data_IF_480766893016
#
_entry.id   IF_480766893016
#
_cell.length_a   1.000
_cell.length_b   1.000
_cell.length_c   1.000
_cell.angle_alpha   90.00
_cell.angle_beta   90.00
_cell.angle_gamma   90.00
#
_symmetry.space_group_name_H-M   'P 1'
#
loop_
_entity.id
_entity.type
_entity.pdbx_description
1 polymer ?
#
# COMPACT_ATOMS: atom_id res chain seq x y z
N UNK A 1 2.19 39.15 25.05
CA UNK A 1 3.25 38.58 24.37
C UNK A 1 2.05 37.19 23.48
N UNK A 2 1.61 37.75 22.73
CA UNK A 2 0.48 37.11 21.63
C UNK A 2 0.96 36.36 20.88
N UNK A 3 0.09 35.53 20.34
CA UNK A 3 -0.52 34.82 19.10
C UNK A 3 0.59 33.95 18.42
N UNK A 4 0.46 32.62 17.96
CA UNK A 4 0.72 32.18 17.25
C UNK A 4 -0.20 30.62 17.14
N UNK A 5 -1.52 31.01 16.56
CA UNK A 5 -2.20 29.46 16.07
C UNK A 5 -1.31 29.04 15.04
N UNK A 6 -1.89 27.61 15.06
CA UNK A 6 -2.52 27.16 13.74
C UNK A 6 -3.15 25.61 13.57
N UNK A 7 -4.34 24.86 13.93
CA UNK A 7 -3.92 23.64 13.83
C UNK A 7 -3.21 23.26 12.36
N UNK A 8 -2.77 21.87 12.23
CA UNK A 8 -2.73 21.47 11.17
C UNK A 8 -3.39 20.75 10.47
N UNK A 9 -5.15 20.82 9.58
CA UNK A 9 -5.85 20.30 9.21
C UNK A 9 -4.70 19.29 8.46
N UNK A 10 -5.19 18.31 8.91
CA UNK A 10 -5.00 16.46 7.79
C UNK A 10 -6.37 17.20 6.63
N UNK A 11 -5.86 17.65 5.83
CA UNK A 11 -6.15 17.83 4.54
C UNK A 11 -5.92 16.93 3.10
N UNK A 12 -6.74 15.95 2.45
CA UNK A 12 -6.63 15.56 1.42
C UNK A 12 -7.35 14.33 0.85
N UNK A 13 -8.52 14.08 1.60
CA UNK A 13 -9.24 13.40 0.85
C UNK A 13 -10.52 14.13 -0.35
N UNK A 14 -9.63 14.81 -1.28
CA UNK A 14 -10.23 15.41 -2.45
C UNK A 14 -10.39 14.62 -3.18
N UNK A 15 -12.28 14.01 -3.64
CA UNK A 15 -12.75 13.98 -5.18
C UNK A 15 -12.51 12.26 -5.52
N UNK A 16 -13.94 11.78 -5.26
CA UNK A 16 -14.47 10.83 -6.92
C UNK A 16 -14.76 11.15 -8.21
N UNK A 17 -13.57 10.89 -9.08
CA UNK A 17 -15.22 10.20 -9.74
C UNK A 17 -13.94 8.65 -10.49
N UNK A 18 -14.66 7.67 -10.70
CA UNK A 18 -14.25 6.94 -11.84
C UNK A 18 -15.73 5.61 -11.89
N UNK A 19 -16.96 6.43 -12.76
CA UNK A 19 -17.58 6.02 -13.17
C UNK A 19 -17.37 4.84 -14.34
N UNK A 20 -18.14 3.51 -14.71
CA UNK A 20 -17.78 3.07 -15.85
C UNK A 20 -16.75 2.16 -15.99
N UNK A 21 -16.76 0.41 -15.85
CA UNK A 21 -17.29 0.22 -17.03
C UNK A 21 -16.28 -0.45 -18.12
N UNK A 22 -16.02 -1.77 -18.53
CA UNK A 22 -15.48 -2.49 -19.45
C UNK A 22 -14.01 -2.64 -19.43
N UNK A 23 -13.60 -4.09 -19.16
CA UNK A 23 -12.18 -4.89 -19.70
C UNK A 23 -11.03 -3.96 -20.03
N UNK A 24 -10.12 -3.67 -19.77
CA UNK A 24 -8.82 -2.96 -20.39
C UNK A 24 -8.00 -2.39 -18.68
N UNK A 25 -6.65 -2.56 -19.13
CA UNK A 25 -5.67 -2.11 -17.82
C UNK A 25 -5.59 -0.56 -17.76
N UNK A 26 -6.39 -0.07 -16.98
CA UNK A 26 -6.12 1.46 -16.34
C UNK A 26 -5.58 1.11 -14.83
N UNK A 27 -4.46 1.67 -14.36
CA UNK A 27 -4.15 1.42 -12.82
C UNK A 27 -4.82 1.71 -11.71
N UNK A 28 -5.00 0.93 -11.05
CA UNK A 28 -6.16 1.17 -10.02
C UNK A 28 -5.53 1.22 -8.58
N UNK A 29 -6.39 2.44 -7.94
CA UNK A 29 -6.36 3.30 -6.43
C UNK A 29 -6.14 2.46 -5.54
N UNK A 30 -5.00 1.15 -5.05
CA UNK A 30 -5.30 0.47 -3.70
C UNK A 30 -4.94 0.96 -2.54
N UNK A 31 -5.50 1.03 -1.73
CA UNK A 31 -5.32 1.68 -0.40
C UNK A 31 -4.36 0.12 0.19
N UNK A 32 -2.97 0.47 0.78
CA UNK A 32 -2.24 -0.14 1.19
C UNK A 32 -1.85 -0.12 2.99
N UNK A 33 -1.86 -0.78 3.74
CA UNK A 33 -1.90 -0.89 5.00
C UNK A 33 -1.01 -1.16 5.58
N UNK A 34 0.42 -0.58 6.39
CA UNK A 34 1.63 -0.55 6.72
C UNK A 34 1.50 -0.98 8.14
N UNK A 35 2.44 -2.21 8.22
CA UNK A 35 2.58 -2.20 9.11
C UNK A 35 3.47 -1.71 10.23
N UNK A 36 3.26 -1.54 11.32
CA UNK A 36 3.75 -0.17 12.59
C UNK A 36 5.65 -0.48 12.48
N UNK A 37 6.08 -1.70 11.59
CA UNK A 37 7.83 -1.47 11.61
C UNK A 37 8.11 -1.28 10.17
N UNK A 38 7.24 -0.94 9.12
CA UNK A 38 7.42 -0.34 7.43
C UNK A 38 6.91 0.97 7.70
N UNK A 39 6.16 1.57 9.11
CA UNK A 39 5.85 3.33 8.73
C UNK A 39 7.19 4.07 8.68
N UNK A 40 8.05 3.85 9.16
CA UNK A 40 9.66 4.17 9.01
C UNK A 40 9.98 4.43 7.91
N UNK A 41 9.60 3.87 6.71
CA UNK A 41 9.91 4.01 5.62
C UNK A 41 8.69 4.93 4.55
N UNK A 42 7.30 4.95 4.89
CA UNK A 42 6.28 5.63 4.71
C UNK A 42 5.88 7.00 5.52
N UNK A 43 6.95 7.80 6.06
CA UNK A 43 7.24 8.62 7.23
C UNK A 43 6.16 9.16 7.93
N UNK A 44 5.93 7.47 9.06
CA UNK A 44 5.05 7.48 9.99
C UNK A 44 3.69 6.92 9.15
N UNK A 45 3.41 6.69 8.31
CA UNK A 45 1.90 6.38 7.60
C UNK A 45 1.44 5.17 7.60
N UNK A 46 0.66 4.66 8.25
CA UNK A 46 0.14 3.85 8.90
C UNK A 46 -0.97 3.04 7.65
N UNK A 47 -1.23 4.23 6.29
CA UNK A 47 -1.63 3.64 5.22
C UNK A 47 -1.05 4.38 4.10
N UNK A 48 -1.34 4.18 3.12
CA UNK A 48 -0.69 4.62 1.37
C UNK A 48 -1.47 4.19 0.67
N UNK A 49 -1.74 5.06 -0.30
CA UNK A 49 -1.77 4.85 -1.50
C UNK A 49 -1.26 4.67 -2.41
N UNK A 50 -1.40 3.42 -3.77
CA UNK A 50 -0.50 2.97 -4.50
C UNK A 50 -1.21 2.49 -5.41
N UNK A 51 -0.80 2.72 -7.07
CA UNK A 51 -1.49 2.45 -8.35
C UNK A 51 -1.16 0.81 -8.46
N UNK A 52 -2.00 0.13 -9.13
CA UNK A 52 -1.52 -1.16 -9.82
C UNK A 52 -2.57 -1.84 -10.08
N UNK A 53 -2.48 -2.53 -11.16
CA UNK A 53 -3.43 -3.65 -11.18
C UNK A 53 -3.18 -5.39 -10.98
N UNK A 54 -2.19 -5.54 -10.09
CA UNK A 54 -1.88 -6.92 -9.79
C UNK A 54 -0.91 -6.37 -8.52
N UNK A 55 -0.50 -6.85 -7.40
CA UNK A 55 0.25 -7.05 -6.18
C UNK A 55 1.78 -6.98 -6.61
N UNK A 56 2.09 -7.42 -7.48
CA UNK A 56 3.64 -6.92 -7.95
C UNK A 56 3.99 -5.39 -8.68
N UNK A 57 2.64 -4.78 -9.77
CA UNK A 57 2.69 -3.71 -9.67
C UNK A 57 2.58 -2.41 -8.72
N UNK A 58 1.54 -2.69 -7.61
CA UNK A 58 0.97 -1.88 -6.52
C UNK A 58 2.61 -1.88 -5.87
N UNK A 59 3.59 -2.97 -5.55
CA UNK A 59 4.58 -2.90 -4.84
C UNK A 59 5.76 -2.43 -5.80
N UNK A 60 5.76 -2.40 -6.64
CA UNK A 60 6.42 -1.25 -7.69
C UNK A 60 6.35 0.09 -7.67
N UNK A 61 5.33 0.76 -7.53
CA UNK A 61 4.56 1.50 -7.42
C UNK A 61 5.01 2.83 -5.84
N UNK A 62 4.64 1.53 -4.83
CA UNK A 62 5.16 1.66 -3.46
C UNK A 62 7.06 1.64 -3.35
N UNK A 63 7.82 1.15 -4.42
CA UNK A 63 8.86 1.00 -3.82
C UNK A 63 9.79 2.43 -4.69
N UNK A 64 8.89 2.86 -5.79
CA UNK A 64 9.34 3.98 -6.27
C UNK A 64 8.75 5.28 -5.43
N UNK A 65 8.01 5.86 -4.89
CA UNK A 65 7.51 6.13 -3.93
C UNK A 65 8.17 6.09 -2.16
N UNK A 66 8.60 5.12 -1.72
CA UNK A 66 9.02 4.81 -0.64
C UNK A 66 10.17 3.81 -1.01
N UNK A 67 11.46 4.00 -1.82
CA UNK A 67 12.63 3.19 -1.83
C UNK A 67 12.84 2.45 -0.91
N UNK A 68 13.02 1.08 -1.15
CA UNK A 68 13.70 0.20 -0.06
C UNK A 68 12.45 -0.09 0.84
N UNK A 69 10.97 -0.09 0.45
CA UNK A 69 10.23 -0.78 1.40
C UNK A 69 9.82 -2.02 0.67
N UNK A 70 9.86 -1.99 -0.99
CA UNK A 70 9.54 -3.63 -1.59
C UNK A 70 11.17 -4.39 -1.36
N UNK A 71 11.84 -4.60 -0.85
CA UNK A 71 12.81 -5.14 -0.42
C UNK A 71 12.33 -5.73 0.70
N UNK A 72 12.06 -4.75 1.90
CA UNK A 72 11.60 -5.57 3.61
C UNK A 72 10.47 -6.64 2.70
N UNK A 73 9.46 -6.79 2.37
CA UNK A 73 8.26 -7.69 1.66
C UNK A 73 8.64 -8.15 0.81
N UNK A 74 9.43 -7.99 -0.46
CA UNK A 74 10.02 -9.10 -1.38
C UNK A 74 11.15 -8.97 -1.72
N UNK A 75 11.72 -10.18 -1.99
CA UNK A 75 12.99 -10.83 -2.06
C UNK A 75 13.25 -10.83 -3.79
N UNK A 76 14.68 -10.78 -4.33
CA UNK A 76 14.78 -10.79 -5.43
C UNK A 76 14.17 -11.44 -6.46
N UNK A 77 13.62 -12.65 -5.83
CA UNK A 77 13.06 -13.75 -7.06
C UNK A 77 11.49 -13.30 -6.87
N UNK A 78 11.00 -11.63 -6.96
CA UNK A 78 9.88 -11.32 -6.51
C UNK A 78 8.61 -11.96 -5.85
N UNK A 79 9.43 -12.82 -4.77
CA UNK A 79 8.35 -13.19 -4.23
C UNK A 79 8.38 -12.74 -2.39
N UNK A 80 7.18 -12.77 -2.01
CA UNK A 80 6.83 -12.53 -0.53
C UNK A 80 7.59 -13.30 0.36
N UNK A 81 8.34 -12.45 1.07
CA UNK A 81 9.66 -13.39 2.22
C UNK A 81 8.68 -13.68 2.76
N UNK A 82 8.98 -14.96 3.69
CA UNK A 82 8.94 -16.33 4.72
C UNK A 82 8.40 -14.98 6.04
N UNK A 83 8.64 -14.08 6.56
CA UNK A 83 8.58 -13.52 7.65
C UNK A 83 7.31 -12.41 7.10
N UNK A 84 6.94 -12.09 6.19
CA UNK A 84 5.68 -11.40 5.41
C UNK A 84 4.60 -12.25 4.86
N UNK A 85 3.48 -11.93 4.74
CA UNK A 85 2.47 -12.36 4.14
C UNK A 85 1.82 -10.32 3.69
N UNK A 86 0.85 -11.08 2.82
CA UNK A 86 -0.26 -9.81 2.11
C UNK A 86 -1.42 -10.54 2.28
N UNK A 87 -2.32 -9.34 2.14
CA UNK A 87 -3.72 -10.11 1.97
C UNK A 87 -4.64 -8.66 1.06
N UNK A 88 -4.82 -9.66 0.17
CA UNK A 88 -5.69 -8.71 -0.66
C UNK A 88 -7.16 -8.78 -0.63
N UNK A 89 -7.94 -7.28 -0.05
CA UNK A 89 -9.53 -7.99 -0.06
C UNK A 89 -9.69 -8.99 1.32
N UNK A 90 -8.78 -9.16 2.21
CA UNK A 90 -9.49 -9.82 3.13
C UNK A 90 -8.44 -11.53 2.59
N UNK A 91 -8.37 -11.98 1.65
CA UNK A 91 -7.83 -13.11 1.33
C UNK A 91 -6.44 -13.06 1.39
N UNK A 92 -5.95 -14.11 1.78
CA UNK A 92 -4.06 -13.97 2.13
C UNK A 92 -3.44 -14.23 0.08
N UNK A 93 -2.53 -12.87 -0.44
CA UNK A 93 -2.48 -13.28 -1.38
C UNK A 93 -0.66 -14.24 -1.19
N UNK A 94 -0.50 -14.79 -1.82
CA UNK A 94 0.86 -15.42 -2.24
C UNK A 94 1.97 -15.01 -3.58
N UNK A 95 0.90 -14.90 -4.56
CA UNK A 95 1.03 -14.75 -5.96
C UNK A 95 1.25 -13.07 -6.51
N UNK A 96 2.62 -12.89 -6.79
CA UNK A 96 2.60 -11.23 -7.50
C UNK A 96 1.98 -11.08 -8.55
N UNK A 97 1.48 -11.63 -8.87
CA UNK A 97 0.83 -11.75 -10.60
C UNK A 97 -1.08 -12.02 -10.17
N UNK A 98 -1.47 -11.90 -9.45
CA UNK A 98 -2.46 -11.80 -8.75
C UNK A 98 -3.31 -10.35 -8.88
N UNK A 99 -4.51 -10.43 -10.00
CA UNK A 99 -5.11 -9.29 -9.78
C UNK A 99 -5.76 -8.64 -9.06
N UNK A 100 -5.77 -6.75 -8.88
CA UNK A 100 -6.15 -6.34 -7.78
C UNK A 100 -7.57 -5.68 -7.64
N UNK A 101 -8.86 -5.92 -7.00
CA UNK A 101 -10.06 -5.45 -7.66
C UNK A 101 -10.05 -3.95 -6.94
N UNK A 102 -10.28 -3.03 -8.53
CA UNK A 102 -10.61 -1.35 -8.28
C UNK A 102 -11.09 -1.46 -6.76
N UNK A 103 -10.31 -0.32 -5.78
CA UNK A 103 -10.68 0.36 -4.41
C UNK A 103 -10.28 -0.89 -3.59
N UNK A 104 -9.85 -1.92 -3.81
CA UNK A 104 -9.23 -3.34 -2.83
C UNK A 104 -8.79 -2.85 -1.78
N UNK A 105 -8.09 -3.42 -0.57
CA UNK A 105 -7.45 -3.32 0.29
C UNK A 105 -6.09 -4.00 0.54
N UNK A 106 -5.25 -3.87 0.07
CA UNK A 106 -3.53 -4.80 0.77
C UNK A 106 -3.64 -4.49 2.30
N UNK A 107 -3.24 -5.50 2.82
CA UNK A 107 -2.42 -5.58 3.59
C UNK A 107 -1.11 -6.28 4.13
N UNK A 108 -0.44 -5.97 4.54
CA UNK A 108 1.09 -6.06 4.84
C UNK A 108 1.16 -6.59 6.68
N UNK A 109 1.53 -7.78 6.32
CA UNK A 109 1.50 -8.20 7.86
C UNK A 109 2.98 -8.84 7.92
N UNK A 110 4.10 -8.36 8.42
CA UNK A 110 4.88 -8.54 9.39
C UNK A 110 4.88 -10.05 10.92
N UNK A 111 5.09 -11.32 10.15
CA UNK A 111 5.51 -12.06 11.10
C UNK A 111 6.76 -11.10 11.99
N UNK A 112 6.79 -10.63 12.84
CA UNK A 112 7.13 -10.53 13.72
C UNK A 112 6.65 -11.07 14.99
N UNK A 113 6.62 -11.49 15.83
CA UNK A 113 6.42 -12.04 17.24
C UNK A 113 6.27 -10.44 17.99
N UNK A 114 5.01 -10.56 18.56
CA UNK A 114 4.76 -9.29 19.43
C UNK A 114 5.88 -9.54 20.27
N UNK A 115 5.42 -7.13 20.60
CA UNK A 115 5.70 -6.97 21.95
C UNK A 115 7.21 -5.93 21.65
#
# INVERSE_FOLDING_TARGET
>A
MDERRRGRRVASCRRPPARNLFGGGGARMIRVMIPSQLQSYCGGASRVEAEGVTIGAVFDDLDRRFPGLKFRVIDEQDRVRRHMRVFVGGEAACDMAAAIADGAELMIFGALSGG
#
